data_IF_397149170226
#
_entry.id   IF_397149170226
#
_cell.length_a   1.000
_cell.length_b   1.000
_cell.length_c   1.000
_cell.angle_alpha   90.00
_cell.angle_beta   90.00
_cell.angle_gamma   90.00
#
_symmetry.space_group_name_H-M   'P 1'
#
loop_
_entity.id
_entity.type
_entity.pdbx_description
1 polymer ?
#
# COMPACT_ATOMS: atom_id res chain seq x y z
N UNK A 1 9.22 38.37 19.48
CA UNK A 1 9.16 39.37 20.70
C UNK A 1 8.15 39.44 21.65
N UNK A 2 7.07 39.16 20.87
CA UNK A 2 5.95 39.58 22.06
C UNK A 2 5.62 38.77 23.37
N UNK A 3 6.57 37.81 22.96
CA UNK A 3 6.38 36.65 24.19
C UNK A 3 6.98 36.93 25.44
N UNK A 4 8.42 37.74 25.35
CA UNK A 4 9.39 37.79 26.52
C UNK A 4 8.83 39.21 26.93
N UNK A 5 7.80 39.90 26.52
CA UNK A 5 7.41 41.35 27.15
C UNK A 5 6.18 40.41 27.80
N UNK A 6 5.80 39.27 28.22
CA UNK A 6 4.50 38.93 28.85
C UNK A 6 4.94 37.92 30.07
N UNK A 7 6.62 37.30 29.67
CA UNK A 7 7.00 36.52 30.35
C UNK A 7 8.21 37.20 31.67
N UNK A 8 7.95 38.48 31.48
CA UNK A 8 9.03 39.45 32.49
C UNK A 8 10.32 39.47 32.28
N UNK A 9 10.79 38.65 31.27
CA UNK A 9 12.54 38.29 31.03
C UNK A 9 12.95 39.64 30.37
N UNK A 10 13.94 39.91 31.15
CA UNK A 10 15.20 41.36 30.45
C UNK A 10 15.86 40.26 29.63
N UNK A 11 16.41 39.28 29.44
CA UNK A 11 17.42 38.93 29.04
C UNK A 11 16.70 37.31 28.68
N UNK A 12 17.01 37.30 27.39
CA UNK A 12 16.94 35.92 26.72
C UNK A 12 18.36 35.08 25.80
N UNK A 13 18.29 34.02 26.17
CA UNK A 13 19.91 33.43 25.20
C UNK A 13 19.37 33.53 23.91
N UNK A 14 20.17 34.39 22.99
CA UNK A 14 20.43 33.88 22.08
C UNK A 14 21.79 33.83 20.69
N UNK A 15 21.40 33.04 20.19
CA UNK A 15 22.31 33.01 18.86
C UNK A 15 22.42 33.63 17.67
N UNK A 16 23.28 34.70 17.61
CA UNK A 16 23.43 35.86 16.33
C UNK A 16 24.15 34.62 15.03
N UNK A 17 23.43 34.99 14.22
CA UNK A 17 23.46 33.90 12.84
C UNK A 17 23.91 35.03 12.12
N UNK A 18 24.85 35.12 11.44
CA UNK A 18 24.81 35.98 10.02
C UNK A 18 24.00 35.02 8.65
N UNK A 19 23.01 35.53 8.06
CA UNK A 19 22.26 34.72 6.99
C UNK A 19 21.96 36.04 6.04
N UNK A 20 21.85 35.45 4.80
CA UNK A 20 21.25 36.35 3.76
C UNK A 20 19.46 36.27 4.26
N UNK A 21 19.17 37.20 3.72
CA UNK A 21 17.38 36.91 3.42
C UNK A 21 16.73 35.78 3.52
N UNK A 22 16.97 35.55 1.75
CA UNK A 22 16.53 33.70 1.45
C UNK A 22 17.29 32.89 2.60
N UNK A 23 18.14 32.92 3.46
CA UNK A 23 18.73 31.44 4.19
C UNK A 23 17.73 31.98 4.91
N UNK A 24 17.67 33.07 5.94
CA UNK A 24 16.64 33.10 6.56
C UNK A 24 14.99 32.54 6.77
N UNK A 25 14.30 33.11 5.72
CA UNK A 25 13.07 32.50 4.98
C UNK A 25 13.11 31.10 5.25
N UNK A 26 14.50 30.41 4.66
CA UNK A 26 14.62 29.09 4.08
C UNK A 26 14.39 28.73 6.38
N UNK A 27 15.17 28.84 7.00
CA UNK A 27 15.21 28.62 8.35
C UNK A 27 14.24 28.56 9.04
N UNK A 28 13.70 29.82 8.41
CA UNK A 28 12.04 30.04 9.48
C UNK A 28 10.89 29.23 8.73
N UNK A 29 10.82 28.65 7.34
CA UNK A 29 10.16 27.63 6.65
C UNK A 29 10.94 25.64 7.50
N UNK A 30 11.70 25.42 7.59
CA UNK A 30 12.40 24.81 7.91
C UNK A 30 11.92 24.19 9.94
N UNK A 31 12.17 25.40 10.30
CA UNK A 31 11.73 25.61 11.28
C UNK A 31 10.28 25.48 12.09
N UNK A 32 9.45 26.02 10.97
CA UNK A 32 7.44 25.63 11.11
C UNK A 32 7.13 24.44 10.64
N UNK A 33 8.34 23.46 10.05
CA UNK A 33 7.91 22.13 9.39
C UNK A 33 8.53 20.93 10.52
N UNK A 34 9.68 21.42 11.13
CA UNK A 34 9.64 20.76 12.33
C UNK A 34 8.55 20.70 13.49
N UNK A 35 7.68 21.25 13.56
CA UNK A 35 6.48 21.75 14.15
C UNK A 35 5.92 20.13 14.42
N UNK A 36 5.17 19.66 15.55
CA UNK A 36 4.66 18.03 15.65
C UNK A 36 3.05 18.40 15.61
N UNK A 37 2.77 19.31 15.25
CA UNK A 37 1.10 19.54 15.52
C UNK A 37 0.64 19.62 13.35
N UNK A 38 1.67 19.95 12.47
CA UNK A 38 0.87 19.99 11.06
C UNK A 38 0.93 18.49 10.80
N UNK A 39 -0.28 18.60 9.73
CA UNK A 39 -1.34 17.41 9.22
C UNK A 39 -0.36 16.91 8.12
N UNK A 40 -0.59 15.83 7.56
CA UNK A 40 0.33 15.63 6.65
C UNK A 40 -0.13 16.30 5.52
N UNK A 41 -0.44 17.00 4.49
CA UNK A 41 -0.65 18.15 3.71
C UNK A 41 -0.03 19.04 4.13
N UNK A 42 -0.04 20.01 4.99
CA UNK A 42 0.76 21.35 5.32
C UNK A 42 2.33 20.38 5.60
N UNK A 43 2.22 19.37 5.69
CA UNK A 43 3.79 19.02 5.46
C UNK A 43 4.51 18.64 4.20
N UNK A 44 3.30 18.22 3.25
CA UNK A 44 3.70 18.05 1.88
C UNK A 44 3.56 19.99 1.13
N UNK A 45 3.11 20.04 1.79
CA UNK A 45 2.90 21.44 0.83
C UNK A 45 4.38 22.47 1.06
N UNK A 46 5.00 22.28 2.57
CA UNK A 46 5.75 22.69 2.76
C UNK A 46 7.34 22.28 2.20
N UNK A 47 7.78 21.01 1.99
CA UNK A 47 8.35 20.51 1.31
C UNK A 47 8.34 20.65 -0.23
N UNK A 48 7.48 20.61 -0.63
CA UNK A 48 6.61 21.59 -2.41
C UNK A 48 7.68 22.84 -2.30
N UNK A 49 7.37 23.62 -1.38
CA UNK A 49 7.68 24.86 -1.15
C UNK A 49 9.39 25.20 -1.41
N UNK A 50 10.07 24.26 -0.08
CA UNK A 50 11.24 24.23 -0.19
C UNK A 50 11.72 23.98 -1.66
N UNK A 51 11.65 22.89 -2.26
CA UNK A 51 11.73 22.41 -3.22
C UNK A 51 11.77 23.95 -4.71
N UNK A 52 10.47 23.89 -4.79
CA UNK A 52 10.45 24.95 -5.60
C UNK A 52 11.13 26.69 -5.89
N UNK A 53 11.03 27.13 -4.02
CA UNK A 53 11.96 28.51 -3.98
C UNK A 53 13.32 28.45 -3.57
N UNK A 54 13.69 27.19 -3.23
CA UNK A 54 15.23 27.13 -2.67
C UNK A 54 16.05 26.46 -3.97
N UNK A 55 15.38 26.00 -5.22
CA UNK A 55 15.66 24.57 -5.59
C UNK A 55 16.22 23.24 -4.94
N UNK A 56 15.73 22.92 -4.10
CA UNK A 56 16.38 21.76 -3.32
C UNK A 56 15.86 20.61 -3.75
N UNK A 57 16.83 19.69 -3.93
CA UNK A 57 16.37 18.01 -4.26
C UNK A 57 15.51 17.72 -2.71
N UNK A 58 14.71 16.36 -3.31
CA UNK A 58 14.11 15.90 -2.22
C UNK A 58 15.07 15.26 -1.39
N UNK A 59 16.37 15.02 -1.00
CA UNK A 59 17.21 14.78 -0.62
C UNK A 59 17.91 15.50 0.18
N UNK A 60 18.28 17.30 -0.06
CA UNK A 60 18.47 18.01 0.44
C UNK A 60 17.44 18.03 1.39
N UNK A 61 15.69 18.56 0.96
CA UNK A 61 14.79 18.85 1.72
C UNK A 61 15.12 17.54 2.89
N UNK A 62 15.18 16.46 2.68
CA UNK A 62 15.34 15.44 3.74
C UNK A 62 16.52 15.36 4.91
N UNK A 63 17.37 16.21 4.05
CA UNK A 63 18.85 16.53 5.10
C UNK A 63 18.34 17.30 6.37
N UNK A 64 17.20 18.72 5.71
CA UNK A 64 17.40 19.79 6.58
C UNK A 64 16.10 19.60 7.33
N UNK A 65 15.29 19.06 7.18
CA UNK A 65 14.20 18.55 8.05
C UNK A 65 13.76 17.29 9.21
N UNK A 66 15.36 17.19 8.74
CA UNK A 66 15.85 15.48 9.75
C UNK A 66 15.18 13.90 9.45
N UNK A 67 14.31 13.82 8.20
CA UNK A 67 13.74 12.96 7.72
C UNK A 67 14.46 12.24 6.90
N UNK A 68 13.28 10.50 6.71
CA UNK A 68 14.25 10.42 5.59
C UNK A 68 13.65 10.66 3.92
N UNK A 69 14.55 10.38 3.05
CA UNK A 69 13.98 10.93 1.39
C UNK A 69 12.67 9.46 1.23
N UNK A 70 12.88 8.71 1.65
CA UNK A 70 11.43 8.12 1.00
C UNK A 70 9.85 8.58 2.14
N UNK A 71 10.49 9.41 3.38
CA UNK A 71 9.29 9.92 3.78
C UNK A 71 8.84 11.34 3.16
N UNK A 72 10.01 12.05 2.84
CA UNK A 72 9.58 13.46 2.15
C UNK A 72 8.59 13.14 0.61
N UNK A 73 9.30 12.07 -0.17
CA UNK A 73 8.72 11.62 -1.06
C UNK A 73 7.30 10.84 -1.31
N UNK A 74 7.05 10.31 0.00
CA UNK A 74 5.30 9.69 0.01
C UNK A 74 5.23 11.06 0.44
N UNK A 75 4.93 12.13 1.19
CA UNK A 75 4.69 12.87 1.84
C UNK A 75 4.18 13.60 0.23
N UNK A 76 4.94 14.38 -0.62
CA UNK A 76 5.13 15.02 -1.75
C UNK A 76 4.08 14.33 -2.74
N UNK A 77 3.93 12.95 -2.89
CA UNK A 77 2.76 12.20 -3.42
C UNK A 77 1.67 12.70 -3.01
N UNK A 78 1.09 13.03 -1.82
CA UNK A 78 -0.29 13.27 -1.31
C UNK A 78 -0.86 14.44 -1.83
N UNK A 79 0.13 15.18 -2.20
CA UNK A 79 -0.40 16.26 -3.07
C UNK A 79 -1.00 16.17 -4.58
N UNK A 80 -0.90 14.91 -4.86
CA UNK A 80 -1.89 14.22 -6.21
C UNK A 80 -3.11 13.60 -5.42
N UNK A 81 -3.30 13.78 -4.90
CA UNK A 81 -4.76 13.50 -4.15
C UNK A 81 -5.56 14.44 -4.79
N UNK A 82 -7.15 14.13 -5.00
CA UNK A 82 -7.91 14.94 -5.52
C UNK A 82 -8.39 15.73 -4.28
N UNK A 83 -8.82 17.09 -4.56
CA UNK A 83 -9.05 18.00 -3.31
C UNK A 83 -9.95 17.61 -2.43
N UNK A 84 -11.17 16.92 -2.63
CA UNK A 84 -11.85 16.50 -1.44
C UNK A 84 -11.37 15.59 -0.48
N UNK A 85 -10.25 14.62 -1.31
CA UNK A 85 -9.36 14.13 -0.56
C UNK A 85 -8.41 14.48 0.87
N UNK A 86 -7.92 15.60 -0.03
CA UNK A 86 -6.51 16.25 1.06
C UNK A 86 -7.34 16.70 1.66
N UNK A 87 -8.57 17.54 1.62
CA UNK A 87 -9.43 18.22 2.65
C UNK A 87 -10.01 16.95 3.72
N UNK A 88 -10.04 15.98 3.47
CA UNK A 88 -10.85 14.68 4.56
C UNK A 88 -9.45 14.87 5.27
N UNK A 89 -7.83 14.26 4.75
CA UNK A 89 -6.63 14.58 5.19
C UNK A 89 -6.50 15.35 6.21
N UNK A 90 -6.59 16.96 5.85
CA UNK A 90 -6.40 18.00 6.60
C UNK A 90 -7.49 18.02 8.43
N UNK A 91 -8.85 17.49 7.88
CA UNK A 91 -9.55 17.53 8.97
C UNK A 91 -9.51 16.18 9.95
N UNK A 92 -8.36 15.42 9.24
CA UNK A 92 -8.31 14.16 10.15
C UNK A 92 -9.00 13.34 10.09
N UNK A 93 -9.80 13.17 8.93
CA UNK A 93 -11.05 11.69 9.14
C UNK A 93 -10.26 10.60 8.26
N UNK A 94 -8.91 11.23 8.02
CA UNK A 94 -8.02 10.36 7.05
C UNK A 94 -6.82 10.36 7.40
N UNK A 95 -5.84 9.24 8.18
CA UNK A 95 -4.22 9.65 8.18
C UNK A 95 -3.74 9.45 7.05
N UNK A 96 -2.38 9.90 6.81
CA UNK A 96 -1.08 9.94 5.83
C UNK A 96 -1.37 8.55 5.44
N UNK A 97 -1.71 7.32 5.97
CA UNK A 97 -1.81 5.99 6.00
C UNK A 97 -2.80 5.43 4.90
N UNK A 98 -3.86 6.11 5.05
CA UNK A 98 -5.11 6.12 4.72
C UNK A 98 -4.64 6.31 3.28
N UNK A 99 -4.65 7.75 2.96
CA UNK A 99 -4.20 9.12 2.07
C UNK A 99 -3.21 7.99 1.23
N UNK A 100 -2.35 7.38 1.39
CA UNK A 100 -0.96 6.48 0.74
C UNK A 100 -1.81 5.31 -0.14
N UNK A 101 -2.98 4.94 0.86
CA UNK A 101 -3.53 3.27 0.31
C UNK A 101 -4.70 3.99 -0.60
N UNK A 102 -5.46 5.15 -0.74
CA UNK A 102 -6.25 5.76 -1.56
C UNK A 102 -5.38 6.30 -2.99
N UNK A 103 -4.10 6.85 -2.77
CA UNK A 103 -3.24 7.04 -4.30
C UNK A 103 -2.85 5.78 -4.64
N UNK A 104 -2.70 4.68 -3.66
CA UNK A 104 -2.36 2.98 -4.56
C UNK A 104 -3.80 2.75 -5.60
N UNK A 105 -5.13 3.63 -5.78
CA UNK A 105 -6.01 3.44 -6.45
C UNK A 105 -5.50 3.67 -7.79
N UNK A 106 -5.75 2.27 -8.91
CA UNK A 106 -5.12 3.02 -10.08
C UNK A 106 -6.60 4.30 -10.71
N UNK A 107 -7.28 3.96 -10.93
CA UNK A 107 -8.59 4.73 -11.07
C UNK A 107 -8.43 6.07 -10.70
N UNK A 108 -8.14 6.69 -11.05
CA UNK A 108 -8.34 8.05 -10.19
C UNK A 108 -9.74 8.92 -9.84
N UNK A 109 -10.77 8.91 -10.92
CA UNK A 109 -12.54 9.08 -10.51
C UNK A 109 -12.81 8.05 -9.26
N UNK A 110 -12.34 6.93 -8.76
CA UNK A 110 -12.80 5.90 -7.68
C UNK A 110 -12.10 6.26 -6.61
N UNK A 111 -10.68 7.46 -6.68
CA UNK A 111 -9.80 7.50 -5.12
C UNK A 111 -11.13 8.46 -4.07
N UNK A 112 -12.16 8.86 -4.76
CA UNK A 112 -13.25 10.26 -4.02
C UNK A 112 -13.34 9.15 -3.00
N UNK A 113 -14.23 7.99 -3.94
CA UNK A 113 -15.54 7.25 -3.36
C UNK A 113 -14.50 5.83 -2.57
N UNK A 114 -12.94 5.33 -2.88
CA UNK A 114 -12.18 4.96 -1.80
C UNK A 114 -12.26 5.36 -0.46
N UNK A 115 -11.95 6.87 -0.58
CA UNK A 115 -11.56 7.46 0.36
C UNK A 115 -12.89 7.29 1.88
N UNK A 116 -13.35 7.97 0.89
CA UNK A 116 -14.88 8.05 1.80
C UNK A 116 -15.50 6.21 2.23
N UNK A 117 -14.75 5.30 1.55
CA UNK A 117 -14.91 3.60 2.62
C UNK A 117 -13.80 3.64 3.01
N UNK A 118 -12.86 4.12 2.97
CA UNK A 118 -11.50 4.01 3.85
C UNK A 118 -11.65 5.14 5.17
N UNK A 119 -12.61 5.90 5.33
CA UNK A 119 -12.60 6.30 6.09
C UNK A 119 -13.02 5.49 7.69
N UNK A 120 -12.72 5.63 8.80
CA UNK A 120 -12.88 4.43 9.59
C UNK A 120 -12.59 3.36 9.72
N UNK A 121 -11.64 2.91 8.70
CA UNK A 121 -11.21 1.48 9.10
C UNK A 121 -9.66 1.65 9.38
N UNK A 122 -8.82 0.37 9.69
CA UNK A 122 -7.25 0.49 9.40
C UNK A 122 -6.41 0.60 8.62
N UNK A 123 -5.51 1.11 8.68
CA UNK A 123 -4.63 1.16 7.23
C UNK A 123 -4.16 0.02 6.65
N UNK A 124 -4.82 -0.88 7.42
CA UNK A 124 -4.23 -2.61 6.45
C UNK A 124 -5.43 -2.87 6.01
N UNK A 125 -6.46 -2.56 6.40
CA UNK A 125 -7.75 -2.13 5.73
C UNK A 125 -8.19 -1.81 4.51
N UNK A 126 -7.68 -0.69 4.66
CA UNK A 126 -7.48 0.57 3.73
C UNK A 126 -6.81 -0.32 2.44
N UNK A 127 -5.45 -0.61 2.74
CA UNK A 127 -4.30 -1.21 2.09
C UNK A 127 -5.21 -2.37 0.87
N UNK A 128 -5.77 -3.39 1.74
CA UNK A 128 -6.24 -4.28 1.85
C UNK A 128 -7.58 -3.99 0.10
N UNK A 129 -8.27 -3.34 0.95
CA UNK A 129 -9.13 -2.15 -0.10
C UNK A 129 -8.90 -2.00 -1.45
N UNK A 130 -7.48 -1.17 -1.13
CA UNK A 130 -6.59 -0.50 -3.13
C UNK A 130 -6.80 -1.64 -3.85
N UNK A 131 -5.56 -2.92 -3.22
CA UNK A 131 -5.35 -3.96 -3.62
C UNK A 131 -6.65 -4.73 -4.43
N UNK A 132 -8.22 -4.34 -3.59
CA UNK A 132 -9.11 -5.46 -4.50
C UNK A 132 -9.62 -4.23 -5.18
N UNK A 133 -9.91 -3.27 -5.37
CA UNK A 133 -10.18 -2.40 -6.36
C UNK A 133 -9.13 -2.31 -7.34
N UNK A 134 -7.58 -2.36 -7.63
CA UNK A 134 -7.15 -2.44 -8.22
C UNK A 134 -6.78 -3.98 -9.23
N UNK A 135 -7.71 -5.05 -8.74
CA UNK A 135 -7.48 -5.90 -9.20
C UNK A 135 -8.92 -6.13 -10.07
N UNK A 136 -8.17 -6.03 -11.32
CA UNK A 136 -9.24 -6.53 -12.67
C UNK A 136 -10.12 -7.64 -12.58
N UNK A 137 -11.32 -7.67 -12.54
CA UNK A 137 -12.03 -8.98 -12.83
C UNK A 137 -11.36 -9.58 -13.38
N UNK A 138 -10.79 -10.87 -12.82
CA UNK A 138 -10.02 -11.82 -13.09
C UNK A 138 -11.06 -11.87 -14.45
N UNK A 139 -10.16 -11.79 -15.74
CA UNK A 139 -10.60 -12.60 -17.15
C UNK A 139 -11.39 -13.89 -16.91
N UNK A 140 -12.31 -14.45 -16.67
CA UNK A 140 -12.71 -15.66 -16.10
C UNK A 140 -11.62 -16.39 -16.98
N UNK A 141 -10.71 -17.56 -16.28
CA UNK A 141 -9.80 -18.32 -16.76
C UNK A 141 -10.24 -18.36 -17.79
N UNK A 142 -9.78 -18.77 -19.19
CA UNK A 142 -10.30 -19.59 -20.53
C UNK A 142 -10.55 -20.62 -19.13
N UNK A 143 -12.04 -21.15 -19.18
CA UNK A 143 -12.39 -22.33 -19.10
C UNK A 143 -11.51 -23.26 -19.90
N UNK A 144 -10.30 -24.35 -19.90
CA UNK A 144 -9.84 -24.76 -20.53
C UNK A 144 -11.18 -25.89 -21.17
N UNK A 145 -11.73 -24.99 -22.22
CA UNK A 145 -12.87 -26.15 -23.79
C UNK A 145 -12.41 -27.25 -22.77
N UNK A 146 -13.90 -27.97 -22.39
CA UNK A 146 -14.04 -28.74 -21.59
C UNK A 146 -14.40 -29.83 -22.71
N UNK A 147 -12.73 -30.19 -23.50
CA UNK A 147 -13.11 -31.32 -24.94
C UNK A 147 -11.50 -32.29 -24.26
N UNK A 148 -11.35 -31.63 -23.06
CA UNK A 148 -10.51 -32.90 -22.19
C UNK A 148 -11.39 -34.42 -22.16
N UNK A 149 -11.75 -34.95 -23.06
CA UNK A 149 -12.52 -36.63 -23.58
C UNK A 149 -11.58 -36.81 -22.19
N UNK A 150 -12.44 -37.01 -20.51
CA UNK A 150 -11.69 -37.20 -19.85
C UNK A 150 -11.14 -39.01 -19.74
N UNK A 151 -9.73 -38.85 -20.16
CA UNK A 151 -9.29 -39.98 -20.59
C UNK A 151 -9.02 -40.70 -19.37
N UNK A 152 -9.02 -40.48 -18.06
CA UNK A 152 -8.44 -40.39 -16.58
C UNK A 152 -9.55 -41.83 -16.44
N UNK A 153 -11.28 -40.72 -16.50
CA UNK A 153 -11.85 -41.65 -16.39
C UNK A 153 -12.58 -42.84 -16.93
N UNK A 154 -12.10 -42.87 -18.65
CA UNK A 154 -12.16 -43.58 -19.20
C UNK A 154 -11.29 -45.11 -19.24
N UNK A 155 -9.87 -44.46 -18.79
CA UNK A 155 -9.04 -45.23 -18.27
C UNK A 155 -9.12 -46.12 -17.01
N UNK A 156 -9.79 -45.03 -16.07
CA UNK A 156 -10.39 -45.94 -14.71
C UNK A 156 -10.89 -47.11 -14.67
N UNK A 157 -12.21 -46.53 -15.45
CA UNK A 157 -13.37 -47.55 -15.92
C UNK A 157 -12.81 -48.99 -16.93
N UNK A 158 -11.83 -48.74 -17.32
CA UNK A 158 -11.48 -49.54 -18.37
C UNK A 158 -10.52 -50.77 -17.65
N UNK A 159 -9.57 -49.81 -16.86
CA UNK A 159 -8.49 -50.58 -15.76
C UNK A 159 -9.69 -51.51 -14.73
N UNK A 160 -10.84 -50.78 -14.21
CA UNK A 160 -11.51 -51.24 -13.29
C UNK A 160 -12.12 -52.64 -13.29
N UNK A 161 -12.44 -52.88 -15.24
CA UNK A 161 -13.03 -53.61 -16.04
C UNK A 161 -12.10 -54.56 -15.99
N UNK A 162 -11.16 -54.13 -16.19
CA UNK A 162 -10.03 -55.60 -16.40
C UNK A 162 -9.65 -56.26 -15.16
N UNK A 163 -9.00 -55.41 -14.26
CA UNK A 163 -8.91 -55.73 -12.57
C UNK A 163 -9.83 -56.16 -11.59
N UNK A 164 -11.17 -56.43 -11.69
CA UNK A 164 -12.33 -56.52 -11.37
C UNK A 164 -12.09 -55.44 -10.15
N UNK A 165 -11.34 -54.63 -9.67
CA UNK A 165 -10.71 -53.65 -8.50
C UNK A 165 -11.38 -52.12 -8.40
N UNK A 166 -11.65 -51.40 -7.25
CA UNK A 166 -11.55 -50.10 -7.78
C UNK A 166 -10.10 -49.44 -7.91
N UNK A 167 -9.94 -48.42 -9.26
CA UNK A 167 -8.50 -47.87 -8.87
C UNK A 167 -8.83 -46.06 -8.91
N UNK A 168 -8.06 -45.13 -8.87
CA UNK A 168 -7.92 -44.22 -8.69
C UNK A 168 -6.70 -43.46 -9.24
N UNK A 169 -6.91 -42.82 -10.11
CA UNK A 169 -5.75 -42.02 -10.93
C UNK A 169 -5.64 -40.53 -10.71
N UNK A 170 -4.98 -40.06 -9.60
CA UNK A 170 -4.49 -38.58 -9.39
C UNK A 170 -3.46 -38.24 -10.22
N UNK A 171 -3.29 -37.24 -11.37
CA UNK A 171 -3.14 -36.42 -11.67
C UNK A 171 -2.58 -35.48 -11.60
N UNK A 172 -1.32 -35.14 -11.31
CA UNK A 172 -0.27 -33.75 -10.92
C UNK A 172 0.43 -33.18 -12.46
N UNK A 173 0.82 -31.77 -11.91
CA UNK A 173 1.22 -31.10 -13.21
C UNK A 173 2.88 -31.71 -14.06
N UNK A 174 3.42 -32.77 -13.21
CA UNK A 174 4.78 -33.26 -13.40
C UNK A 174 4.48 -34.88 -13.40
N UNK A 175 3.74 -35.32 -12.64
CA UNK A 175 3.58 -36.66 -11.58
C UNK A 175 2.38 -37.10 -11.80
N UNK A 176 1.96 -38.56 -11.71
CA UNK A 176 0.80 -39.16 -11.58
C UNK A 176 0.83 -39.91 -10.23
N UNK A 177 -0.53 -40.47 -9.21
CA UNK A 177 -0.08 -41.38 -8.61
C UNK A 177 -1.34 -42.54 -8.95
N UNK A 178 -1.37 -43.54 -9.26
CA UNK A 178 -2.35 -44.64 -9.32
C UNK A 178 -2.62 -45.38 -8.06
N UNK A 179 -3.77 -45.67 -7.27
CA UNK A 179 -3.95 -46.18 -6.23
C UNK A 179 -4.94 -47.62 -6.64
N UNK A 180 -4.70 -48.65 -5.66
CA UNK A 180 -5.51 -49.29 -6.24
C UNK A 180 -6.07 -50.24 -4.84
N UNK A 181 -7.46 -50.41 -4.51
CA UNK A 181 -7.59 -51.01 -3.68
C UNK A 181 -8.24 -52.43 -3.53
N UNK A 182 -7.13 -53.31 -2.46
CA UNK A 182 -7.19 -54.50 -2.59
C UNK A 182 -7.66 -54.78 -1.35
N UNK A 183 -8.50 -56.17 -1.14
CA UNK A 183 -8.78 -56.71 0.39
C UNK A 183 -8.25 -57.78 0.36
N UNK A 184 -7.35 -58.12 1.69
CA UNK A 184 -6.55 -59.19 1.90
C UNK A 184 -7.16 -60.37 2.02
N UNK A 185 -8.70 -60.60 1.79
CA UNK A 185 -9.00 -61.48 2.32
C UNK A 185 -9.24 -62.96 1.02
N UNK A 186 -8.21 -62.98 0.31
CA UNK A 186 -8.52 -64.03 -0.78
C UNK A 186 -7.11 -64.26 -1.07
N UNK A 187 -6.12 -64.15 -0.56
CA UNK A 187 -5.11 -64.60 -0.78
C UNK A 187 -4.42 -65.96 -0.43
N UNK A 188 -4.81 -66.24 0.36
CA UNK A 188 -4.25 -67.87 1.32
C UNK A 188 -5.55 -69.30 1.13
N UNK A 189 -5.64 -69.40 -0.04
CA UNK A 189 -5.87 -71.01 -0.08
C UNK A 189 -6.02 -71.42 -1.76
N UNK A 190 -4.62 -71.75 -2.00
CA UNK A 190 -3.98 -72.98 -3.25
C UNK A 190 -2.49 -73.59 -2.26
#
# INVERSE_FOLDING_TARGET
MACRAQAGLDEIPAMVIEASESEVMELALIENLQRQDLNPIEEAEGYEQLMRDYGLTQEQVAQRVVKSRPAVANALRLLQLPGEVRTMVSRGELSGGHARAVLAVAEEDKRVEAAKQMAGMTVRQAEALAKRMNKKPAEPKPQESDFSVDYIAALEKELESVLGRKICIQQGKNSGQLTLEFTARTIWNA
#
